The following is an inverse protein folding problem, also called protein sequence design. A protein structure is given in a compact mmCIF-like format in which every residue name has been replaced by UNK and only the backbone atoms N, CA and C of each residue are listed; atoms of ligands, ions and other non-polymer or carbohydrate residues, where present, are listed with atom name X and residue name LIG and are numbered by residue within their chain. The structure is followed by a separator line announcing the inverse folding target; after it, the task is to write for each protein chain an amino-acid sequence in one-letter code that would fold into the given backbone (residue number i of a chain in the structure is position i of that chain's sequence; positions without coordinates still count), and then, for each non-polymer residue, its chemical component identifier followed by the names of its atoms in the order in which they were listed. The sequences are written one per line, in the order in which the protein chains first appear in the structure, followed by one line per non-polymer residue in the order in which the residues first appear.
data_IF_145691896320
#
_entry.id   IF_145691896320
#
_cell.length_a   1.000
_cell.length_b   1.000
_cell.length_c   1.000
_cell.angle_alpha   90.00
_cell.angle_beta   90.00
_cell.angle_gamma   90.00
#
_symmetry.space_group_name_H-M   'P 1'
#
loop_
_entity.id
_entity.type
_entity.pdbx_description
1 polymer ?
#
# COMPACT_ATOMS: atom_id res chain seq x y z
N UNK A 1 7.74 -12.73 5.59
CA UNK A 1 6.49 -13.25 5.62
C UNK A 1 6.39 -14.55 4.08
N UNK A 2 7.04 -13.96 3.17
CA UNK A 2 6.79 -15.40 1.80
C UNK A 2 7.00 -16.97 2.69
N UNK A 3 8.29 -16.56 3.38
CA UNK A 3 8.59 -17.64 3.85
C UNK A 3 7.84 -18.47 4.94
N UNK A 4 7.17 -18.06 5.95
CA UNK A 4 6.51 -18.03 6.93
C UNK A 4 4.79 -19.02 6.45
N UNK A 5 4.24 -18.50 5.07
CA UNK A 5 3.43 -19.03 4.48
C UNK A 5 3.61 -19.75 3.93
N UNK A 6 4.86 -19.86 3.19
CA UNK A 6 5.10 -21.38 2.39
C UNK A 6 5.26 -22.15 3.04
N UNK A 7 6.02 -22.22 4.33
CA UNK A 7 6.22 -23.43 5.50
C UNK A 7 4.69 -23.63 5.85
N UNK A 8 3.83 -22.89 6.27
CA UNK A 8 2.38 -23.23 6.40
C UNK A 8 1.87 -24.18 5.55
N UNK A 9 2.54 -23.54 3.68
CA UNK A 9 1.01 -24.65 3.11
C UNK A 9 2.69 -25.58 2.30
N UNK A 10 3.19 -25.98 2.98
CA UNK A 10 4.34 -27.07 2.19
C UNK A 10 3.79 -28.27 1.95
N UNK A 11 2.75 -28.98 2.57
CA UNK A 11 2.23 -29.95 2.33
C UNK A 11 1.61 -30.37 1.38
N UNK A 12 0.67 -29.27 0.98
CA UNK A 12 -0.11 -28.81 -0.26
C UNK A 12 0.82 -28.21 -1.32
N UNK A 13 2.12 -27.59 -1.49
CA UNK A 13 2.70 -27.76 -2.43
C UNK A 13 3.60 -28.81 -2.89
N UNK A 14 4.06 -29.75 -2.12
CA UNK A 14 4.32 -31.04 -2.56
C UNK A 14 3.22 -31.83 -2.94
N UNK A 15 2.34 -32.06 -2.42
CA UNK A 15 1.65 -33.33 -2.90
C UNK A 15 0.17 -33.02 -4.30
N UNK A 16 0.28 -31.69 -4.49
CA UNK A 16 -1.02 -31.15 -4.99
C UNK A 16 -2.22 -31.50 -5.06
N UNK A 17 -2.91 -31.55 -3.19
CA UNK A 17 -4.01 -31.77 -2.83
C UNK A 17 -5.75 -30.61 -3.20
N UNK A 18 -5.18 -29.74 -3.72
CA UNK A 18 -6.12 -29.18 -4.55
C UNK A 18 -6.87 -28.88 -5.21
N UNK A 19 -8.39 -28.89 -5.72
CA UNK A 19 -9.10 -29.19 -6.70
C UNK A 19 -8.55 -28.20 -8.14
N UNK A 20 -7.72 -27.26 -7.85
CA UNK A 20 -7.10 -26.40 -9.00
C UNK A 20 -6.21 -25.47 -8.53
N UNK A 21 -5.52 -24.96 -9.39
CA UNK A 21 -4.20 -24.80 -9.63
C UNK A 21 -4.19 -22.93 -8.35
N UNK A 22 -3.47 -22.72 -6.96
CA UNK A 22 -4.04 -21.86 -6.22
C UNK A 22 -2.79 -20.60 -6.49
N UNK A 23 -3.13 -19.62 -6.53
CA UNK A 23 -2.28 -18.65 -6.86
C UNK A 23 -1.89 -17.84 -5.97
N UNK A 24 -1.08 -17.72 -4.78
CA UNK A 24 -1.04 -17.12 -3.69
C UNK A 24 0.33 -16.02 -3.96
N UNK A 25 -0.35 -14.62 -3.93
CA UNK A 25 0.27 -13.35 -4.31
C UNK A 25 0.59 -12.41 -2.51
N UNK A 26 1.94 -11.67 -2.60
CA UNK A 26 1.69 -10.80 -1.49
C UNK A 26 2.63 -9.45 -2.19
N UNK A 27 2.19 -8.25 -1.68
CA UNK A 27 2.27 -6.68 -1.66
C UNK A 27 2.55 -6.53 -0.41
N UNK A 28 3.94 -5.45 -0.16
CA UNK A 28 4.44 -5.00 0.70
C UNK A 28 3.74 -3.75 1.10
N UNK A 29 3.27 -3.19 -0.11
CA UNK A 29 2.16 -2.44 -0.13
C UNK A 29 1.24 -2.04 -1.47
N UNK A 30 0.10 -0.64 -1.31
CA UNK A 30 -0.93 -1.17 -2.22
C UNK A 30 -0.52 -0.69 -4.06
N UNK A 31 1.03 -0.49 -4.16
CA UNK A 31 1.29 -0.16 -5.29
C UNK A 31 1.51 -1.56 -5.84
N UNK A 32 1.26 -2.76 -5.45
CA UNK A 32 1.24 -3.70 -5.75
C UNK A 32 2.24 -4.10 -6.85
N UNK A 33 3.65 -4.81 -6.61
CA UNK A 33 4.48 -4.70 -7.74
C UNK A 33 4.28 -5.53 -8.37
N UNK A 34 3.70 -6.57 -8.88
CA UNK A 34 3.51 -7.81 -8.87
C UNK A 34 1.76 -8.23 -9.26
N UNK A 35 0.92 -9.44 -9.32
CA UNK A 35 0.01 -10.09 -9.49
C UNK A 35 -0.95 -10.08 -8.61
N UNK A 36 -0.77 -8.89 -7.93
CA UNK A 36 -1.46 -9.02 -6.29
C UNK A 36 -2.62 -8.94 -6.78
N UNK A 37 -3.29 -7.96 -7.41
CA UNK A 37 -4.90 -7.58 -7.75
C UNK A 37 -5.27 -8.57 -8.26
N UNK A 38 -4.89 -9.72 -8.31
CA UNK A 38 -5.49 -11.11 -9.45
C UNK A 38 -5.10 -12.28 -9.08
N UNK A 39 -4.94 -12.29 -8.02
CA UNK A 39 -4.47 -13.44 -7.30
C UNK A 39 -5.65 -14.30 -6.96
N UNK A 40 -5.75 -15.58 -6.60
CA UNK A 40 -6.67 -16.38 -5.02
C UNK A 40 -6.98 -16.07 -4.15
N UNK A 41 -5.19 -15.95 -3.71
CA UNK A 41 -5.33 -15.08 -2.60
C UNK A 41 -4.56 -14.53 -2.28
N UNK A 42 -4.23 -12.79 -1.75
CA UNK A 42 -3.85 -11.31 -1.94
C UNK A 42 -3.25 -11.32 -0.56
N UNK A 43 -2.13 -11.24 -0.05
CA UNK A 43 -1.60 -10.54 0.87
C UNK A 43 -1.12 -8.58 0.85
N UNK A 44 -1.43 -8.33 1.50
CA UNK A 44 -1.19 -6.76 1.04
C UNK A 44 -1.33 -6.51 2.77
N UNK A 45 0.03 -5.51 2.72
CA UNK A 45 0.58 -4.52 3.88
C UNK A 45 -0.34 -3.00 3.19
N UNK A 46 -0.66 -2.64 4.43
CA UNK A 46 -1.73 -1.27 4.27
C UNK A 46 -0.93 -0.75 5.86
N UNK A 47 -0.82 0.59 5.20
CA UNK A 47 -0.89 2.16 6.27
C UNK A 47 -2.13 2.42 6.51
N UNK A 48 -2.54 2.91 8.22
CA UNK A 48 -3.50 3.54 8.44
C UNK A 48 -3.68 4.71 8.28
N UNK A 49 -2.44 5.67 8.27
CA UNK A 49 -2.41 7.26 8.47
C UNK A 49 -1.28 7.96 8.46
N UNK A 50 -1.15 8.48 7.15
CA UNK A 50 0.11 9.49 7.16
C UNK A 50 0.70 10.21 8.25
N UNK A 51 2.41 10.08 8.38
CA UNK A 51 2.44 11.15 9.34
C UNK A 51 3.30 12.77 8.48
N UNK A 52 2.78 13.69 9.10
CA UNK A 52 3.01 14.92 7.92
C UNK A 52 4.07 15.54 8.96
N UNK A 53 5.18 15.73 7.83
CA UNK A 53 6.08 16.85 8.12
C UNK A 53 6.36 18.13 7.67
N UNK A 54 6.13 19.01 8.02
CA UNK A 54 5.67 20.02 7.65
C UNK A 54 7.34 21.41 7.21
N UNK A 55 8.27 20.29 7.89
CA UNK A 55 9.90 21.17 8.09
C UNK A 55 10.34 20.45 6.83
N UNK A 56 9.98 19.13 6.58
CA UNK A 56 10.84 18.62 5.07
C UNK A 56 9.74 19.07 3.87
N UNK A 57 8.19 19.14 4.34
CA UNK A 57 7.62 18.83 2.47
C UNK A 57 8.18 19.67 2.19
N UNK A 58 8.22 21.18 2.30
CA UNK A 58 8.53 22.09 1.33
C UNK A 58 10.04 21.80 1.02
N UNK A 59 10.67 21.26 0.93
CA UNK A 59 11.79 21.29 0.78
C UNK A 59 12.30 20.05 -0.14
N UNK A 60 11.59 19.25 -0.03
CA UNK A 60 11.60 17.70 -0.73
C UNK A 60 10.39 17.60 -1.86
N UNK A 61 8.88 18.37 -1.58
CA UNK A 61 8.11 17.65 -2.31
C UNK A 61 6.94 19.30 -2.94
N UNK A 62 6.96 19.18 -4.28
CA UNK A 62 6.17 19.89 -4.64
C UNK A 62 4.54 20.07 -4.41
N UNK A 63 4.13 20.81 -3.61
CA UNK A 63 2.86 20.79 -3.09
C UNK A 63 1.45 20.41 -3.41
N UNK A 64 1.54 21.39 -5.09
CA UNK A 64 0.18 20.64 -5.79
C UNK A 64 0.58 19.35 -6.52
N UNK A 65 1.48 18.81 -6.64
CA UNK A 65 1.27 17.66 -7.13
C UNK A 65 1.46 15.86 -6.12
N UNK A 66 1.79 16.82 -4.82
CA UNK A 66 1.47 16.11 -3.49
C UNK A 66 0.02 16.26 -3.07
N UNK A 67 -0.94 17.30 -3.76
CA UNK A 67 -1.94 17.14 -3.09
C UNK A 67 -2.94 16.41 -4.11
N UNK A 68 -2.73 16.51 -5.69
CA UNK A 68 -3.35 15.78 -6.89
C UNK A 68 -3.27 14.09 -6.41
N UNK A 69 -2.04 13.79 -6.05
CA UNK A 69 -1.86 12.51 -6.09
C UNK A 69 -2.67 11.78 -4.50
N UNK A 70 -3.64 12.46 -4.10
CA UNK A 70 -4.66 11.40 -3.35
C UNK A 70 -6.22 10.84 -3.88
N UNK A 71 -6.37 10.06 -4.01
CA UNK A 71 -7.14 9.78 -4.71
C UNK A 71 -8.88 10.47 -4.49
N UNK A 72 -8.96 10.72 -3.36
CA UNK A 72 -10.50 10.90 -1.79
C UNK A 72 -9.77 12.21 -2.25
N UNK A 73 -8.91 12.85 -2.26
CA UNK A 73 -8.94 14.33 -1.98
C UNK A 73 -8.82 14.57 -0.20
N UNK A 74 -8.45 14.16 0.42
CA UNK A 74 -7.95 13.96 1.90
C UNK A 74 -7.02 15.30 2.41
N UNK A 75 -6.00 15.28 1.07
CA UNK A 75 -4.92 16.57 1.77
C UNK A 75 -5.35 17.65 0.94
N UNK A 76 -4.62 18.85 1.95
CA UNK A 76 -5.00 19.82 1.49
C UNK A 76 -3.48 20.29 1.81
N UNK A 77 -3.16 21.45 0.95
CA UNK A 77 -2.14 22.76 0.87
C UNK A 77 -2.36 23.91 0.87
N UNK A 78 -1.33 24.40 1.59
CA UNK A 78 -0.67 25.59 0.81
C UNK A 78 0.31 26.14 0.85
N UNK A 79 0.32 26.43 -0.61
CA UNK A 79 1.96 26.90 -1.16
C UNK A 79 2.44 28.24 -0.83
N UNK A 80 2.02 29.27 -0.19
CA UNK A 80 1.53 30.34 0.88
C UNK A 80 2.53 30.15 1.95
N UNK A 81 1.39 29.37 3.08
CA UNK A 81 2.57 28.61 4.18
C UNK A 81 3.34 27.55 4.00
N UNK A 82 3.58 26.79 3.24
CA UNK A 82 4.35 25.93 2.78
C UNK A 82 4.05 24.47 4.03
N UNK A 83 2.88 24.45 4.09
CA UNK A 83 2.49 23.26 4.92
C UNK A 83 1.17 22.30 4.20
N UNK A 84 1.51 21.22 4.93
CA UNK A 84 0.35 20.24 4.51
C UNK A 84 -0.42 19.55 5.22
N UNK A 85 -1.76 19.50 5.47
CA UNK A 85 -3.09 18.77 6.16
C UNK A 85 -3.35 17.48 6.11
N UNK A 86 -3.77 16.45 6.71
CA UNK A 86 -4.77 15.64 5.99
C UNK A 86 -5.68 15.39 6.77
N UNK A 87 -6.85 15.30 6.44
CA UNK A 87 -8.63 15.01 7.06
C UNK A 87 -8.25 13.37 6.93
N UNK A 88 -8.48 13.02 8.17
CA UNK A 88 -8.09 11.38 8.73
C UNK A 88 -9.52 10.45 8.24
N UNK A 89 -10.10 11.10 8.28
CA UNK A 89 -11.99 10.50 7.65
C UNK A 89 -11.60 10.60 6.80
N UNK A 90 -11.43 11.43 5.38
CA UNK A 90 -11.43 11.20 4.02
C UNK A 90 -9.84 10.40 3.61
N UNK A 91 -8.85 9.77 4.38
CA UNK A 91 -8.02 9.14 4.14
C UNK A 91 -7.84 7.81 4.24
#
# INVERSE_FOLDING_TARGET
PVKAVMDAVFDHFVEAKLPAHLRISLACCLNMCGAVHCSDIAILGIHRLPKVDNERVPKICEIPNTVASCPTFAIRGSAKEKKVTVNEERC
#
